data_IF_077695144382
#
_entry.id   IF_077695144382
#
_cell.length_a   1.000
_cell.length_b   1.000
_cell.length_c   1.000
_cell.angle_alpha   90.00
_cell.angle_beta   90.00
_cell.angle_gamma   90.00
#
_symmetry.space_group_name_H-M   'P 1'
#
loop_
_entity.id
_entity.type
_entity.pdbx_description
1 polymer ?
#
# COMPACT_ATOMS: atom_id res chain seq x y z
N UNK A 1 21.15 -2.63 -48.69
CA UNK A 1 19.81 -2.37 -48.71
C UNK A 1 19.53 -1.20 -48.28
N UNK A 2 19.08 -0.38 -49.19
CA UNK A 2 18.13 1.17 -48.72
C UNK A 2 17.38 1.05 -48.25
N UNK A 3 16.85 1.87 -46.89
CA UNK A 3 15.50 1.60 -46.64
C UNK A 3 14.58 2.92 -47.49
N UNK A 4 13.69 2.75 -47.65
CA UNK A 4 13.08 3.70 -48.50
C UNK A 4 12.57 4.88 -47.34
N UNK A 5 12.19 5.86 -47.83
CA UNK A 5 11.06 6.92 -46.75
C UNK A 5 10.10 5.96 -46.23
N UNK A 6 9.40 5.29 -47.08
CA UNK A 6 8.32 4.34 -46.62
C UNK A 6 8.44 3.92 -45.26
N UNK A 7 9.75 2.73 -45.32
CA UNK A 7 10.13 2.17 -44.19
C UNK A 7 10.55 2.95 -43.14
N UNK A 8 11.07 3.95 -43.43
CA UNK A 8 11.70 5.08 -41.90
C UNK A 8 10.11 5.46 -41.70
N UNK A 9 9.29 5.87 -42.18
CA UNK A 9 8.50 6.51 -41.24
C UNK A 9 7.37 4.86 -40.87
N UNK A 10 7.15 4.25 -41.22
CA UNK A 10 6.55 2.79 -40.56
C UNK A 10 7.51 2.14 -39.44
N UNK A 11 8.72 2.31 -39.53
CA UNK A 11 9.74 2.08 -38.14
C UNK A 11 9.02 3.13 -37.30
N UNK A 12 9.36 4.44 -37.41
CA UNK A 12 8.85 5.62 -36.61
C UNK A 12 7.63 5.36 -35.58
N UNK A 13 6.92 4.95 -36.41
CA UNK A 13 5.45 4.42 -36.08
C UNK A 13 5.38 3.05 -34.99
N UNK A 14 6.18 2.20 -35.52
CA UNK A 14 6.56 0.44 -34.50
C UNK A 14 7.01 0.97 -33.34
N UNK A 15 8.14 2.06 -33.73
CA UNK A 15 8.94 3.00 -32.21
C UNK A 15 7.43 3.44 -31.53
N UNK A 16 7.20 4.51 -31.98
CA UNK A 16 5.71 5.20 -30.59
C UNK A 16 4.88 4.25 -30.14
N UNK A 17 4.51 2.78 -30.98
CA UNK A 17 3.67 1.98 -30.44
C UNK A 17 4.15 1.29 -29.09
N UNK A 18 5.53 0.89 -29.59
CA UNK A 18 6.05 0.26 -28.40
C UNK A 18 6.26 1.04 -27.65
N UNK A 19 7.05 2.09 -27.76
CA UNK A 19 7.12 3.30 -26.35
C UNK A 19 5.74 3.44 -25.75
N UNK A 20 4.32 3.66 -26.31
CA UNK A 20 3.42 3.33 -25.28
C UNK A 20 2.91 2.19 -24.84
N UNK A 21 3.38 1.09 -25.19
CA UNK A 21 3.14 0.01 -25.01
C UNK A 21 3.99 -0.52 -23.65
N UNK A 22 5.03 0.04 -23.57
CA UNK A 22 6.10 0.15 -22.72
C UNK A 22 6.09 1.02 -21.38
N UNK A 23 5.61 1.65 -21.38
CA UNK A 23 4.72 3.04 -20.59
C UNK A 23 3.90 2.49 -19.70
N UNK A 24 3.14 1.93 -20.63
CA UNK A 24 1.76 1.02 -19.95
C UNK A 24 2.01 -0.16 -19.80
N UNK A 25 2.59 -0.76 -19.59
CA UNK A 25 3.32 -2.00 -19.10
C UNK A 25 4.36 -1.61 -17.64
N UNK A 26 4.68 -0.59 -17.66
CA UNK A 26 5.57 0.01 -16.35
C UNK A 26 4.65 -0.06 -15.48
N UNK A 27 3.46 0.60 -15.73
CA UNK A 27 2.20 0.67 -14.64
C UNK A 27 1.89 -0.49 -14.34
N UNK A 28 1.96 -1.59 -14.71
CA UNK A 28 1.48 -2.39 -14.10
C UNK A 28 2.36 -3.70 -14.06
N UNK A 29 3.75 -3.38 -14.00
CA UNK A 29 5.27 -4.56 -13.91
C UNK A 29 4.96 -4.47 -12.21
N UNK A 30 4.51 -3.45 -11.37
CA UNK A 30 4.56 -3.30 -9.72
C UNK A 30 3.19 -3.81 -8.86
N UNK A 31 2.82 -5.34 -9.47
CA UNK A 31 1.27 -5.05 -8.67
C UNK A 31 1.57 -6.79 -8.75
N UNK A 32 2.70 -7.50 -8.76
CA UNK A 32 2.98 -8.94 -8.22
C UNK A 32 2.91 -8.75 -6.54
N UNK A 33 2.50 -8.11 -5.79
CA UNK A 33 2.67 -8.38 -4.56
C UNK A 33 0.96 -7.65 -3.80
N UNK A 34 0.71 -8.37 -2.82
CA UNK A 34 -0.75 -8.40 -2.10
C UNK A 34 -1.31 -7.01 -1.66
N UNK A 35 -2.47 -7.40 -2.13
CA UNK A 35 -3.66 -6.30 -2.20
C UNK A 35 -2.99 -4.80 -1.09
N UNK A 36 -3.20 -4.33 -1.89
CA UNK A 36 -2.64 -2.88 -0.93
C UNK A 36 -3.97 -2.48 0.04
N UNK A 37 -3.70 -3.13 1.09
CA UNK A 37 -3.63 -2.26 2.06
C UNK A 37 -3.17 -1.35 2.38
N UNK A 38 -3.92 -0.36 2.37
CA UNK A 38 -3.25 1.41 3.02
C UNK A 38 -2.19 0.86 4.11
N UNK A 39 -0.72 1.26 3.19
CA UNK A 39 0.63 0.95 3.95
C UNK A 39 0.82 1.84 5.33
N UNK A 40 0.26 1.10 6.12
CA UNK A 40 0.40 1.90 7.74
C UNK A 40 2.02 1.94 8.10
N UNK A 41 2.70 2.67 8.04
CA UNK A 41 3.83 2.57 8.82
C UNK A 41 3.73 2.29 10.03
N UNK A 42 4.19 1.04 10.05
CA UNK A 42 4.06 0.73 11.65
C UNK A 42 5.01 1.17 12.89
N UNK A 43 4.69 1.94 13.55
CA UNK A 43 5.14 2.69 14.48
C UNK A 43 5.68 1.69 15.51
N UNK A 44 7.25 1.83 15.89
CA UNK A 44 7.56 1.09 16.74
C UNK A 44 7.78 1.69 17.99
N UNK A 45 6.87 1.09 18.93
CA UNK A 45 6.63 1.94 20.48
C UNK A 45 7.65 1.24 21.08
N UNK A 46 8.49 2.10 21.73
CA UNK A 46 9.37 1.74 23.13
C UNK A 46 8.63 0.74 24.22
N UNK A 47 9.59 -0.32 24.43
CA UNK A 47 8.60 -1.53 25.44
C UNK A 47 7.85 -0.64 26.54
N UNK A 48 8.09 0.30 27.15
CA UNK A 48 7.89 1.19 28.27
C UNK A 48 6.89 1.88 27.30
N UNK A 49 6.47 2.43 26.65
CA UNK A 49 5.13 2.97 25.89
C UNK A 49 4.47 1.75 25.37
N UNK A 50 4.99 0.71 25.35
CA UNK A 50 3.89 -0.16 24.41
C UNK A 50 3.11 -0.76 26.03
N UNK A 51 3.51 -0.75 27.00
CA UNK A 51 2.99 -0.95 28.05
C UNK A 51 1.88 -0.05 28.37
N UNK A 52 2.01 0.86 28.44
CA UNK A 52 1.38 2.01 28.91
C UNK A 52 0.46 2.15 27.92
N UNK A 53 0.59 2.08 26.18
CA UNK A 53 -0.53 1.72 25.71
C UNK A 53 -1.77 0.63 25.73
N UNK A 54 -1.30 -0.16 26.10
CA UNK A 54 -1.92 -1.18 26.02
C UNK A 54 -2.99 -1.01 27.20
N UNK A 55 -2.50 -0.53 28.18
CA UNK A 55 -3.08 -0.20 29.59
C UNK A 55 -4.57 0.53 29.44
N UNK A 56 -4.01 1.46 28.34
CA UNK A 56 -4.97 2.83 27.63
C UNK A 56 -6.09 2.17 26.77
N UNK A 57 -5.58 1.36 25.95
CA UNK A 57 -7.14 0.69 25.33
C UNK A 57 -7.85 -0.34 25.78
N UNK A 58 -7.44 -0.90 27.21
CA UNK A 58 -7.99 -1.58 28.05
C UNK A 58 -8.96 -0.35 28.36
N UNK A 59 -8.48 0.72 29.16
CA UNK A 59 -9.83 1.90 29.54
C UNK A 59 -10.83 2.10 28.65
N UNK A 60 -10.03 2.44 27.37
CA UNK A 60 -10.80 2.81 26.27
C UNK A 60 -12.25 2.13 25.93
N UNK A 61 -11.85 0.62 26.07
CA UNK A 61 -12.67 -0.63 25.81
C UNK A 61 -13.60 -0.40 27.23
N UNK A 62 -13.37 -0.48 28.22
CA UNK A 62 -13.68 -0.67 29.22
C UNK A 62 -14.87 0.27 29.58
N UNK A 63 -15.06 1.36 28.86
CA UNK A 63 -15.37 3.10 28.75
C UNK A 63 -16.82 2.69 27.44
N UNK A 64 -16.65 1.46 26.90
CA UNK A 64 -17.34 0.98 25.46
C UNK A 64 -17.47 2.03 24.85
N UNK A 65 -16.06 2.12 24.17
CA UNK A 65 -15.44 3.10 22.63
C UNK A 65 -15.51 1.45 21.88
N UNK A 66 -16.14 1.42 20.66
CA UNK A 66 -16.18 0.28 19.70
C UNK A 66 -14.80 0.31 19.35
N UNK A 67 -14.45 -1.00 19.28
CA UNK A 67 -13.05 -1.52 18.65
C UNK A 67 -12.66 -1.08 17.33
N UNK A 68 -13.86 -0.32 16.26
CA UNK A 68 -13.23 -0.38 14.74
C UNK A 68 -12.85 1.19 15.16
N UNK A 69 -13.28 1.98 16.09
CA UNK A 69 -13.25 3.28 16.29
C UNK A 69 -11.94 3.49 17.09
N UNK A 70 -11.29 2.90 17.70
CA UNK A 70 -10.38 2.54 18.38
C UNK A 70 -8.99 1.96 17.71
N UNK A 71 -9.21 0.97 16.46
CA UNK A 71 -8.51 0.51 15.53
C UNK A 71 -7.89 1.99 14.75
N UNK A 72 -9.41 2.85 13.72
CA UNK A 72 -8.97 3.84 12.98
C UNK A 72 -7.78 4.86 14.08
N UNK A 73 -8.23 5.30 15.38
CA UNK A 73 -7.80 5.96 15.91
C UNK A 73 -6.22 6.12 16.28
N UNK A 74 -5.71 4.57 16.69
CA UNK A 74 -4.38 4.24 17.41
C UNK A 74 -3.85 3.91 16.11
N UNK A 75 -4.16 3.77 14.98
CA UNK A 75 -3.52 3.05 13.40
C UNK A 75 -3.06 1.34 13.55
N UNK A 76 -3.96 0.47 14.75
CA UNK A 76 -3.79 -0.66 14.71
C UNK A 76 -4.86 -1.43 14.36
N UNK A 77 -5.01 -2.90 13.79
CA UNK A 77 -5.91 -3.51 13.32
C UNK A 77 -6.83 -4.09 14.70
N UNK A 78 -7.92 -3.98 14.61
CA UNK A 78 -8.70 -4.28 15.54
C UNK A 78 -8.49 -5.75 15.85
N UNK A 79 -7.87 -6.98 15.47
CA UNK A 79 -7.32 -8.28 16.21
C UNK A 79 -6.65 -8.06 16.95
N UNK A 80 -5.64 -6.85 16.83
CA UNK A 80 -5.09 -6.86 17.49
C UNK A 80 -5.32 -6.55 19.04
N UNK A 81 -6.18 -5.28 18.58
CA UNK A 81 -7.31 -4.95 20.18
C UNK A 81 -7.97 -6.44 20.92
N UNK A 82 -8.45 -7.45 20.31
CA UNK A 82 -9.24 -8.61 20.59
C UNK A 82 -8.01 -9.49 21.39
N UNK A 83 -6.81 -9.67 20.97
CA UNK A 83 -5.56 -10.51 21.61
C UNK A 83 -5.14 -9.57 22.68
N UNK A 84 -5.68 -7.76 23.33
CA UNK A 84 -5.32 -7.82 24.75
C UNK A 84 -5.89 -8.03 25.90
N UNK A 85 -6.82 -8.53 25.65
CA UNK A 85 -8.14 -9.63 26.69
C UNK A 85 -8.44 -8.57 27.68
#
# INVERSE_FOLDING_TARGET
MQLTTADAAQLKKIISIAQTLLEKAGEKGAKGARAAGVAHTRIRRSGKDLSAFRKMLKAERKAGVPVADLAKKHGISPSYIYQLG
#
